data_IF_464101845142
#
_entry.id   IF_464101845142
#
_cell.length_a   1.000
_cell.length_b   1.000
_cell.length_c   1.000
_cell.angle_alpha   90.00
_cell.angle_beta   90.00
_cell.angle_gamma   90.00
#
_symmetry.space_group_name_H-M   'P 1'
#
loop_
_entity.id
_entity.type
_entity.pdbx_description
1 polymer ?
#
# COMPACT_ATOMS: atom_id res chain seq x y z
N UNK A 1 -5.81 24.84 -7.91
CA UNK A 1 -5.90 23.92 -7.37
C UNK A 1 -7.24 23.38 -6.90
N UNK A 2 -7.75 21.67 -7.23
CA UNK A 2 -8.93 21.61 -6.79
C UNK A 2 -9.48 20.97 -5.19
N UNK A 3 -9.79 21.79 -4.45
CA UNK A 3 -9.70 21.63 -2.96
C UNK A 3 -10.19 19.90 -2.68
N UNK A 4 -8.94 18.99 -2.29
CA UNK A 4 -9.55 17.59 -2.13
C UNK A 4 -10.36 17.79 -0.62
N UNK A 5 -10.95 16.27 -1.15
CA UNK A 5 -12.10 16.13 0.03
C UNK A 5 -11.46 15.58 1.04
N UNK A 6 -11.49 16.17 2.72
CA UNK A 6 -11.49 15.53 3.82
C UNK A 6 -11.90 13.80 4.30
N UNK A 7 -11.57 13.09 4.23
CA UNK A 7 -11.95 11.84 4.38
C UNK A 7 -12.26 11.21 5.78
N UNK A 8 -12.23 12.08 6.86
CA UNK A 8 -12.84 12.08 7.79
C UNK A 8 -13.36 10.80 8.45
N UNK A 9 -12.30 9.79 8.83
CA UNK A 9 -12.73 8.44 9.90
C UNK A 9 -12.69 7.40 8.46
N UNK A 10 -12.17 8.16 7.81
CA UNK A 10 -11.55 6.70 6.59
C UNK A 10 -10.74 5.48 7.54
N UNK A 11 -10.85 4.42 7.17
CA UNK A 11 -10.41 3.05 7.58
C UNK A 11 -10.34 2.50 6.29
N UNK A 12 -8.81 1.56 6.79
CA UNK A 12 -8.45 0.47 5.96
C UNK A 12 -9.66 -0.90 5.13
N UNK A 13 -10.37 -0.97 6.14
CA UNK A 13 -11.85 -2.11 5.74
C UNK A 13 -12.55 -1.12 4.37
N UNK A 14 -12.46 0.33 3.84
CA UNK A 14 -12.72 0.97 3.56
C UNK A 14 -12.36 0.55 1.83
N UNK A 15 -10.84 0.95 1.45
CA UNK A 15 -10.54 0.85 0.80
C UNK A 15 -9.62 -0.04 0.23
N UNK A 16 -9.11 -1.36 1.58
CA UNK A 16 -8.34 -2.52 1.06
C UNK A 16 -8.91 -3.35 -0.08
N UNK A 17 -7.68 -3.60 -0.55
CA UNK A 17 -8.01 -4.72 -2.01
C UNK A 17 -8.15 -6.02 -1.69
N UNK A 18 -9.15 -6.70 -1.97
CA UNK A 18 -9.91 -8.05 -1.75
C UNK A 18 -9.25 -9.05 -1.33
N UNK A 19 -7.72 -9.69 -2.44
CA UNK A 19 -6.57 -10.22 -1.88
C UNK A 19 -6.10 -9.43 -0.79
N UNK A 20 -5.49 -8.23 -0.44
CA UNK A 20 -5.04 -8.19 0.63
C UNK A 20 -5.77 -8.21 1.94
N UNK A 21 -6.74 -7.74 2.40
CA UNK A 21 -8.04 -7.84 2.98
C UNK A 21 -7.66 -9.75 3.48
N UNK A 22 -8.21 -10.31 2.30
CA UNK A 22 -8.03 -12.01 2.99
C UNK A 22 -6.84 -12.38 3.32
N UNK A 23 -5.86 -11.83 2.73
CA UNK A 23 -4.53 -12.25 3.31
C UNK A 23 -3.90 -12.06 4.50
N UNK A 24 -3.95 -10.77 4.71
CA UNK A 24 -4.20 -9.55 6.18
C UNK A 24 -4.86 -10.30 7.61
N UNK A 25 -5.70 -10.81 6.68
CA UNK A 25 -6.93 -11.19 7.70
C UNK A 25 -6.26 -12.33 8.48
N UNK A 26 -5.72 -13.56 7.39
CA UNK A 26 -5.65 -14.75 7.86
C UNK A 26 -3.88 -14.51 8.80
N UNK A 27 -3.42 -13.80 8.00
CA UNK A 27 -1.91 -13.17 9.09
C UNK A 27 -2.19 -12.54 10.51
N UNK A 28 -3.00 -11.50 10.83
CA UNK A 28 -3.36 -10.89 11.68
C UNK A 28 -4.44 -12.34 12.36
N UNK A 29 -5.23 -13.02 12.28
CA UNK A 29 -5.73 -14.04 13.15
C UNK A 29 -5.09 -15.32 13.64
N UNK A 30 -3.81 -15.46 12.86
CA UNK A 30 -2.22 -16.14 13.45
C UNK A 30 -2.26 -15.97 15.46
N UNK A 31 -2.30 -16.43 16.52
CA UNK A 31 -2.55 -16.15 17.34
C UNK A 31 -0.70 -16.26 17.72
N UNK A 32 -0.32 -15.29 18.54
CA UNK A 32 0.90 -14.93 18.99
C UNK A 32 1.69 -14.45 17.43
N UNK A 33 1.19 -14.46 16.66
CA UNK A 33 2.39 -14.18 15.57
C UNK A 33 2.66 -12.33 15.39
N UNK A 34 1.60 -11.72 15.63
CA UNK A 34 1.34 -10.33 15.91
C UNK A 34 2.68 -9.86 17.11
N UNK A 35 2.11 -10.61 17.82
CA UNK A 35 2.70 -9.87 19.52
C UNK A 35 4.47 -10.79 19.31
N UNK A 36 4.64 -11.72 18.53
CA UNK A 36 6.63 -12.07 18.68
C UNK A 36 6.58 -11.41 17.44
N UNK A 37 6.09 -11.24 16.41
CA UNK A 37 6.66 -10.50 15.64
C UNK A 37 7.17 -8.76 15.82
N UNK A 38 6.44 -8.16 16.70
CA UNK A 38 6.54 -6.95 16.82
C UNK A 38 7.87 -7.31 17.58
N UNK A 39 7.60 -7.80 18.86
CA UNK A 39 8.94 -7.48 19.73
C UNK A 39 10.25 -7.90 18.38
N UNK A 40 10.39 -8.78 17.78
CA UNK A 40 11.83 -8.92 17.58
C UNK A 40 12.05 -7.76 16.04
N UNK A 41 10.65 -7.35 15.64
CA UNK A 41 11.26 -6.34 14.35
C UNK A 41 11.58 -4.98 15.03
N UNK A 42 10.74 -4.46 16.13
CA UNK A 42 10.81 -2.96 16.84
C UNK A 42 12.60 -3.04 17.29
N UNK A 43 12.61 -4.20 17.90
CA UNK A 43 13.86 -4.17 18.80
C UNK A 43 15.19 -3.82 18.12
N UNK A 44 15.28 -4.85 16.88
CA UNK A 44 16.11 -4.99 16.07
C UNK A 44 16.40 -4.09 14.81
N UNK A 45 15.36 -4.49 13.93
CA UNK A 45 15.14 -4.37 12.73
C UNK A 45 14.19 -2.75 12.40
N UNK A 46 13.22 -2.22 12.83
CA UNK A 46 12.94 -1.24 12.51
C UNK A 46 14.50 0.05 12.75
N UNK A 47 14.66 -0.28 14.34
CA UNK A 47 16.32 0.33 14.74
C UNK A 47 16.93 0.10 13.51
N UNK A 48 17.53 -0.79 12.93
CA UNK A 48 18.38 -0.51 11.75
C UNK A 48 18.18 0.18 11.09
N UNK A 49 16.87 0.03 10.51
CA UNK A 49 16.17 0.65 9.07
C UNK A 49 16.02 2.62 9.65
N UNK A 50 16.09 2.36 11.04
CA UNK A 50 15.75 3.91 11.31
C UNK A 50 16.97 4.70 11.17
N UNK A 51 18.32 4.05 12.17
CA UNK A 51 19.53 4.60 11.84
C UNK A 51 20.42 4.90 10.69
N UNK A 52 19.65 3.96 9.65
CA UNK A 52 20.44 3.94 8.29
C UNK A 52 20.20 4.55 7.71
N UNK A 53 18.36 5.07 7.40
CA UNK A 53 18.38 5.99 6.54
C UNK A 53 18.09 7.36 7.14
N UNK A 54 17.95 7.49 8.61
CA UNK A 54 18.09 8.97 9.58
C UNK A 54 20.05 9.13 9.07
N UNK A 55 21.15 8.19 9.44
CA UNK A 55 22.37 8.69 8.65
C UNK A 55 22.53 9.32 7.69
N UNK A 56 22.39 8.94 6.63
CA UNK A 56 22.45 9.13 5.24
C UNK A 56 21.51 10.12 4.47
N UNK A 57 19.88 10.25 4.90
CA UNK A 57 19.12 11.42 4.29
C UNK A 57 19.05 12.39 4.84
N UNK A 58 18.03 13.18 4.34
CA UNK A 58 17.98 15.14 4.44
C UNK A 58 16.52 14.73 5.20
N UNK A 59 16.78 15.08 6.55
CA UNK A 59 15.24 15.02 7.15
C UNK A 59 14.68 16.15 6.35
N UNK A 60 13.07 16.04 6.35
CA UNK A 60 12.32 17.61 6.12
C UNK A 60 11.64 17.46 7.12
N UNK A 61 11.56 19.14 7.76
CA UNK A 61 10.97 19.72 8.48
C UNK A 61 9.92 20.95 7.82
N UNK A 62 9.35 21.61 8.75
CA UNK A 62 8.51 23.01 8.64
C UNK A 62 9.62 23.72 8.03
N UNK A 63 10.40 23.90 9.14
CA UNK A 63 11.59 25.08 8.65
C UNK A 63 12.52 24.90 7.09
N UNK A 64 13.03 23.90 6.97
CA UNK A 64 13.88 23.75 5.63
C UNK A 64 13.43 23.46 4.54
N UNK A 65 11.89 22.74 4.23
CA UNK A 65 11.34 22.32 3.12
C UNK A 65 9.85 23.07 3.30
N UNK A 66 9.10 23.80 3.75
CA UNK A 66 7.60 24.07 4.31
C UNK A 66 6.79 23.52 3.32
N UNK A 67 7.00 23.49 1.82
CA UNK A 67 6.22 22.76 0.98
C UNK A 67 5.53 21.77 0.91
N UNK A 68 6.85 20.71 0.88
CA UNK A 68 6.89 19.41 0.87
C UNK A 68 6.50 19.11 2.06
N UNK A 69 6.73 19.67 3.10
CA UNK A 69 6.11 19.00 4.60
C UNK A 69 4.43 19.46 4.70
N UNK A 70 4.46 20.49 4.48
CA UNK A 70 2.80 21.01 4.53
C UNK A 70 2.11 19.91 3.41
N UNK A 71 2.79 19.23 2.46
CA UNK A 71 2.01 18.34 1.12
C UNK A 71 2.01 16.99 2.58
N UNK A 72 3.04 16.73 3.01
CA UNK A 72 2.13 15.14 4.16
C UNK A 72 1.48 15.71 5.05
N UNK A 73 1.53 16.84 5.45
CA UNK A 73 0.82 17.39 6.46
C UNK A 73 -0.93 16.70 5.89
N UNK A 74 -0.93 17.53 4.83
CA UNK A 74 -2.11 17.82 3.89
C UNK A 74 -2.43 16.31 3.75
N UNK A 75 -1.60 15.72 2.94
CA UNK A 75 -2.24 13.92 2.92
C UNK A 75 -2.47 13.04 3.98
N UNK A 76 -1.96 13.68 5.12
CA UNK A 76 -2.30 13.10 6.60
C UNK A 76 -3.50 13.03 6.82
N UNK A 77 -3.77 14.43 6.68
CA UNK A 77 -5.45 14.85 7.01
C UNK A 77 -6.32 14.28 6.07
N UNK A 78 -5.90 14.00 4.98
CA UNK A 78 -7.44 13.62 3.66
C UNK A 78 -7.51 12.24 4.00
N UNK A 79 -6.57 11.56 4.51
CA UNK A 79 -6.91 10.38 4.83
C UNK A 79 -6.89 9.89 6.17
N UNK A 80 -7.20 11.04 7.08
CA UNK A 80 -7.40 10.79 8.41
C UNK A 80 -6.28 9.90 9.30
N UNK A 81 -5.10 10.49 8.96
CA UNK A 81 -4.13 9.69 9.62
C UNK A 81 -3.69 10.50 10.80
N UNK A 82 -3.77 10.32 12.12
CA UNK A 82 -3.72 11.52 12.67
C UNK A 82 -1.73 11.64 13.59
N UNK A 83 -0.99 10.51 13.44
CA UNK A 83 0.46 10.14 13.32
C UNK A 83 1.06 11.23 12.27
N UNK A 84 1.53 11.99 12.13
CA UNK A 84 2.70 12.89 11.07
C UNK A 84 4.05 11.64 11.06
N UNK A 85 4.14 11.43 10.21
CA UNK A 85 5.33 10.53 10.17
C UNK A 85 7.13 11.13 10.01
N UNK A 86 7.64 10.99 10.32
CA UNK A 86 8.92 11.74 9.99
C UNK A 86 9.00 11.64 8.47
N UNK A 87 9.64 12.59 7.80
CA UNK A 87 9.88 12.61 6.22
C UNK A 87 11.44 12.68 6.28
N UNK A 88 11.56 12.15 4.63
CA UNK A 88 13.19 12.21 4.54
C UNK A 88 13.78 12.21 2.78
N UNK A 89 14.28 12.79 2.47
CA UNK A 89 14.90 13.02 1.24
C UNK A 89 16.30 12.03 0.96
N UNK A 90 16.21 10.80 -0.13
CA UNK A 90 16.91 10.51 -0.13
C UNK A 90 17.79 10.68 -1.75
N UNK A 91 19.05 10.81 -1.89
CA UNK A 91 19.61 11.11 -2.92
C UNK A 91 19.56 9.61 -4.22
N UNK A 92 18.35 10.23 -5.60
CA UNK A 92 18.37 8.60 -6.63
C UNK A 92 17.72 10.44 -7.44
N UNK A 93 17.60 9.50 -8.42
CA UNK A 93 17.14 10.55 -10.13
C UNK A 93 15.83 9.89 -10.17
N UNK A 94 15.19 8.43 -9.51
CA UNK A 94 13.94 7.85 -10.03
C UNK A 94 12.80 8.19 -9.33
N UNK A 95 11.72 8.26 -9.71
CA UNK A 95 10.84 8.17 -8.83
C UNK A 95 10.85 7.55 -8.04
N UNK A 96 10.56 7.78 -6.84
CA UNK A 96 10.50 6.49 -5.46
C UNK A 96 9.38 6.92 -4.75
N UNK A 97 9.43 6.56 -3.12
CA UNK A 97 8.83 6.14 -1.78
C UNK A 97 8.94 5.25 -1.07
N UNK A 98 9.41 4.92 -0.33
CA UNK A 98 9.28 3.68 1.13
C UNK A 98 8.98 4.39 2.28
N UNK A 99 8.46 3.49 3.39
CA UNK A 99 7.93 3.68 4.30
C UNK A 99 8.46 3.01 5.28
N UNK A 100 9.11 3.08 6.34
CA UNK A 100 9.53 1.94 7.12
C UNK A 100 9.67 2.61 8.76
N UNK A 101 9.22 1.65 9.86
CA UNK A 101 9.00 2.07 11.32
C UNK A 101 7.16 1.66 11.13
N UNK A 102 6.73 0.90 12.41
CA UNK A 102 5.76 0.71 13.05
C UNK A 102 5.22 1.45 13.97
N UNK A 103 6.20 1.63 14.93
CA UNK A 103 5.24 2.67 16.42
C UNK A 103 5.72 4.22 15.73
N UNK A 104 7.05 4.46 14.99
CA UNK A 104 6.89 5.62 14.46
C UNK A 104 7.29 5.77 13.05
N UNK A 105 6.02 5.45 11.98
CA UNK A 105 6.39 5.59 10.51
C UNK A 105 7.34 6.52 10.33
N UNK A 106 8.24 6.95 9.34
CA UNK A 106 8.97 7.19 8.55
C UNK A 106 8.85 7.15 7.15
N UNK A 107 9.04 8.12 6.32
CA UNK A 107 8.61 8.16 4.78
C UNK A 107 9.69 8.74 4.09
N UNK A 108 10.76 7.86 3.50
CA UNK A 108 11.61 8.64 2.47
C UNK A 108 11.18 8.72 1.25
N UNK A 109 11.56 10.23 0.27
CA UNK A 109 11.20 9.91 -0.61
C UNK A 109 12.51 10.28 -1.30
N UNK A 110 12.31 10.13 -2.81
CA UNK A 110 13.53 10.64 -3.43
C UNK A 110 13.92 11.44 -4.04
N UNK A 111 14.90 12.20 -4.33
CA UNK A 111 15.11 13.74 -4.99
C UNK A 111 14.39 13.69 -6.12
N UNK A 112 14.74 12.47 -7.04
CA UNK A 112 13.65 12.14 -8.24
C UNK A 112 12.37 12.53 -7.85
N UNK A 113 11.60 12.17 -7.17
CA UNK A 113 10.15 12.68 -6.86
C UNK A 113 9.93 13.81 -6.47
N UNK A 114 10.50 14.35 -5.93
CA UNK A 114 10.93 15.91 -5.55
C UNK A 114 11.07 16.74 -6.57
N UNK A 115 11.75 16.52 -7.47
CA UNK A 115 11.97 17.04 -8.95
C UNK A 115 10.92 16.99 -9.89
N UNK A 116 10.74 16.00 -9.97
CA UNK A 116 9.52 15.51 -10.90
C UNK A 116 8.22 15.26 -10.84
N UNK A 117 7.76 15.05 -9.53
CA UNK A 117 6.13 14.84 -9.26
C UNK A 117 5.43 16.40 -9.16
N UNK A 118 4.59 16.61 -9.90
CA UNK A 118 3.85 17.87 -9.42
C UNK A 118 2.92 17.48 -7.72
N UNK A 119 2.43 18.73 -7.22
CA UNK A 119 1.58 18.34 -6.14
C UNK A 119 0.57 17.50 -6.37
N UNK A 120 -0.72 16.93 -7.56
CA UNK A 120 -1.28 16.40 -7.44
C UNK A 120 -0.94 14.83 -7.40
N UNK A 121 0.86 14.50 -8.04
CA UNK A 121 1.37 13.42 -8.47
C UNK A 121 2.40 12.75 -6.98
N UNK A 122 3.19 14.06 -6.23
CA UNK A 122 3.39 14.15 -4.86
C UNK A 122 2.35 13.48 -4.01
N UNK A 123 0.97 13.94 -3.99
CA UNK A 123 -0.24 13.68 -2.86
C UNK A 123 -0.52 12.25 -3.23
N UNK A 124 -0.42 11.73 -4.47
CA UNK A 124 -0.53 10.29 -4.57
C UNK A 124 0.24 9.35 -4.14
N UNK A 125 1.69 9.60 -4.81
CA UNK A 125 2.91 9.19 -3.92
C UNK A 125 3.13 9.31 -2.37
N UNK A 126 2.60 9.73 -1.59
CA UNK A 126 2.63 10.31 -0.41
C UNK A 126 1.38 9.63 0.30
N UNK A 127 0.41 9.52 -0.52
CA UNK A 127 -0.83 8.90 -0.14
C UNK A 127 -0.56 7.33 0.25
N UNK A 128 0.14 7.01 -1.03
CA UNK A 128 0.53 5.35 -0.92
C UNK A 128 0.96 5.11 0.09
N UNK A 129 2.37 5.56 0.29
CA UNK A 129 3.02 5.46 1.21
C UNK A 129 2.07 5.46 2.83
N UNK A 130 1.74 6.46 3.38
CA UNK A 130 0.55 6.59 4.00
C UNK A 130 -0.85 5.55 4.13
N UNK A 131 -0.95 4.86 3.10
CA UNK A 131 -1.88 3.43 2.72
C UNK A 131 -0.94 2.59 3.70
N UNK A 132 0.26 2.24 3.01
CA UNK A 132 0.83 1.23 4.14
C UNK A 132 1.29 1.29 5.30
N UNK A 133 1.02 2.75 6.08
CA UNK A 133 0.96 2.82 7.64
C UNK A 133 -0.33 2.66 8.09
N UNK A 134 -1.33 3.11 7.30
CA UNK A 134 -2.48 3.32 8.19
C UNK A 134 -3.39 1.78 7.78
N UNK A 135 -2.40 0.91 6.81
CA UNK A 135 -3.14 -0.37 6.81
C UNK A 135 -2.26 -1.48 7.19
N UNK A 136 -1.26 -1.17 8.16
CA UNK A 136 -0.05 -2.08 8.56
C UNK A 136 0.15 -2.78 8.19
N UNK A 137 0.61 -2.38 6.69
CA UNK A 137 1.55 -2.79 5.89
C UNK A 137 3.13 -3.16 6.51
N UNK A 138 3.55 -2.54 6.72
CA UNK A 138 5.29 -2.02 7.65
C UNK A 138 5.02 -3.10 8.13
N UNK A 139 4.73 -3.61 9.20
CA UNK A 139 5.29 -4.99 10.15
C UNK A 139 5.12 -5.83 8.95
N UNK A 140 4.48 -6.77 8.34
CA UNK A 140 4.21 -7.49 7.68
C UNK A 140 4.98 -7.47 6.46
N UNK A 141 5.77 -6.47 5.90
CA UNK A 141 6.70 -6.63 4.79
C UNK A 141 7.92 -6.32 5.69
N UNK A 142 8.64 -5.98 6.59
CA UNK A 142 9.46 -6.03 7.59
C UNK A 142 9.77 -7.57 7.84
N UNK A 143 8.64 -8.14 7.61
CA UNK A 143 8.48 -9.89 8.25
C UNK A 143 9.22 -10.82 7.27
N UNK A 144 8.30 -10.34 6.24
CA UNK A 144 8.70 -10.93 4.77
C UNK A 144 10.29 -10.99 4.51
N UNK A 145 10.74 -9.75 4.97
CA UNK A 145 12.21 -9.30 4.25
C UNK A 145 13.20 -10.17 5.63
N UNK A 146 12.86 -10.15 6.91
CA UNK A 146 13.40 -11.26 8.23
C UNK A 146 13.34 -12.45 7.63
N UNK A 147 12.64 -12.83 7.24
CA UNK A 147 12.37 -14.24 7.01
C UNK A 147 12.87 -14.72 5.87
N UNK A 148 13.44 -13.74 4.71
CA UNK A 148 14.34 -13.99 3.31
C UNK A 148 15.55 -14.02 4.28
N UNK A 149 16.25 -13.06 5.00
CA UNK A 149 17.28 -13.65 5.60
C UNK A 149 17.42 -14.43 6.36
N UNK A 150 16.78 -14.84 7.01
CA UNK A 150 16.90 -16.06 8.54
C UNK A 150 17.13 -17.08 7.75
N UNK A 151 16.06 -17.20 6.56
CA UNK A 151 15.90 -18.20 5.93
C UNK A 151 17.28 -19.03 5.00
N UNK A 152 17.95 -17.67 4.51
CA UNK A 152 19.09 -17.73 3.75
C UNK A 152 20.36 -18.24 4.99
N UNK A 153 20.20 -17.64 5.48
CA UNK A 153 20.96 -18.23 6.43
C UNK A 153 20.66 -19.57 7.44
N UNK A 154 19.71 -20.19 7.69
CA UNK A 154 19.33 -21.51 7.86
C UNK A 154 19.51 -22.36 6.95
N UNK A 155 19.27 -22.00 5.47
CA UNK A 155 19.67 -22.52 4.41
C UNK A 155 20.66 -23.14 4.24
N UNK A 156 21.67 -21.93 4.27
CA UNK A 156 23.21 -22.10 4.34
C UNK A 156 23.78 -23.11 5.16
N UNK A 157 23.32 -23.25 6.46
CA UNK A 157 23.77 -23.91 7.71
C UNK A 157 22.85 -25.58 7.44
N UNK A 158 21.92 -25.34 7.14
CA UNK A 158 21.49 -26.94 6.63
C UNK A 158 21.96 -27.36 5.42
N UNK A 159 22.72 -26.98 4.72
CA UNK A 159 23.10 -27.25 3.09
C UNK A 159 21.23 -27.22 2.42
N UNK A 160 21.10 -26.38 2.21
CA UNK A 160 19.61 -26.19 1.61
C UNK A 160 18.24 -26.85 2.02
N UNK A 161 18.79 -27.50 2.87
CA UNK A 161 17.21 -28.14 3.69
C UNK A 161 16.20 -27.07 4.37
N UNK A 162 16.87 -26.25 5.21
CA UNK A 162 15.81 -25.00 5.70
C UNK A 162 15.48 -24.14 4.68
N UNK A 163 15.82 -24.17 3.62
CA UNK A 163 15.44 -23.04 2.35
C UNK A 163 14.32 -23.56 1.70
N UNK A 164 13.86 -25.07 1.89
CA UNK A 164 13.20 -25.66 1.26
C UNK A 164 11.58 -25.68 2.08
N UNK A 165 12.05 -25.56 3.46
CA UNK A 165 11.07 -25.36 4.32
C UNK A 165 10.53 -24.15 4.47
N UNK A 166 11.06 -23.17 4.19
CA UNK A 166 10.91 -21.74 4.42
C UNK A 166 9.84 -21.07 3.23
N UNK A 167 10.38 -21.58 1.58
CA UNK A 167 9.99 -20.96 0.85
C UNK A 167 8.94 -20.80 0.50
N UNK A 168 7.70 -21.51 0.55
CA UNK A 168 6.19 -21.81 0.21
C UNK A 168 6.08 -20.60 1.32
N UNK A 169 6.35 -20.35 2.53
CA UNK A 169 5.80 -19.04 2.81
C UNK A 169 6.40 -17.81 2.55
N UNK A 170 7.81 -17.78 2.42
CA UNK A 170 7.98 -16.87 1.57
C UNK A 170 7.98 -16.32 0.73
N UNK A 171 6.98 -16.93 -0.69
CA UNK A 171 6.65 -17.01 -1.59
C UNK A 171 4.80 -15.88 -1.75
N UNK A 172 4.52 -16.53 -0.42
CA UNK A 172 2.71 -16.24 -0.33
C UNK A 172 2.84 -14.61 0.69
N UNK A 173 3.99 -14.77 1.13
CA UNK A 173 4.36 -13.05 1.80
C UNK A 173 4.54 -12.48 0.83
N UNK A 174 5.59 -13.05 -0.09
CA UNK A 174 5.92 -11.69 -1.04
C UNK A 174 5.04 -11.18 -1.99
N UNK A 175 4.05 -12.21 -2.51
CA UNK A 175 2.66 -12.22 -3.38
C UNK A 175 1.80 -11.40 -2.42
N UNK A 176 1.81 -11.39 -0.90
CA UNK A 176 0.87 -10.85 -0.33
C UNK A 176 1.53 -9.29 -0.50
N UNK A 177 2.74 -9.30 -0.38
CA UNK A 177 3.54 -7.66 -0.17
C UNK A 177 3.15 -6.97 -1.53
N UNK A 178 3.20 -7.69 -2.89
CA UNK A 178 2.89 -6.96 -3.82
C UNK A 178 1.46 -7.20 -4.24
N UNK A 179 0.33 -7.63 -3.29
CA UNK A 179 -1.34 -7.14 -3.46
C UNK A 179 -1.16 -6.13 -2.46
N UNK A 180 -0.66 -6.10 -1.59
CA UNK A 180 -0.32 -4.81 -0.83
C UNK A 180 -0.67 -3.32 -1.52
N UNK A 181 0.38 -3.19 -2.53
CA UNK A 181 0.24 -2.23 -3.28
C UNK A 181 -0.68 -1.56 -3.65
N UNK A 182 -1.56 -2.77 -3.97
CA UNK A 182 -3.21 -2.32 -4.71
C UNK A 182 -4.25 -1.42 -3.52
N UNK A 183 -4.29 -1.88 -2.55
CA UNK A 183 -4.67 -1.35 -1.41
C UNK A 183 -3.90 0.08 -1.08
N UNK A 184 -2.55 0.29 -1.38
CA UNK A 184 -1.62 1.60 -1.13
C UNK A 184 -1.92 2.55 -2.02
N UNK A 185 -2.06 2.27 -3.29
CA UNK A 185 -2.87 2.74 -4.80
C UNK A 185 -4.24 3.50 -4.40
N UNK A 186 -4.79 2.64 -4.07
CA UNK A 186 -5.98 3.34 -3.42
C UNK A 186 -6.31 4.30 -2.53
N UNK A 187 -5.67 3.97 -1.36
CA UNK A 187 -4.98 5.29 -0.54
C UNK A 187 -4.61 6.63 -1.47
N UNK A 188 -3.70 6.42 -1.94
CA UNK A 188 -3.12 6.99 -2.70
C UNK A 188 -4.17 8.19 -3.80
N UNK A 189 -4.97 7.27 -4.69
CA UNK A 189 -6.24 7.78 -5.21
C UNK A 189 -6.91 8.83 -4.55
N UNK A 190 -7.57 8.41 -3.43
CA UNK A 190 -8.24 8.94 -2.44
C UNK A 190 -7.62 9.99 -1.63
N UNK A 191 -5.91 10.22 -1.19
CA UNK A 191 -5.55 11.54 -1.48
C UNK A 191 -5.77 12.23 -2.52
N UNK A 192 -4.46 11.94 -3.66
CA UNK A 192 -5.19 12.83 -4.75
C UNK A 192 -6.42 13.22 -5.35
N UNK A 193 -7.31 12.19 -5.30
CA UNK A 193 -8.56 12.72 -5.74
C UNK A 193 -8.25 12.56 -7.65
N UNK A 194 -7.56 12.61 -8.21
CA UNK A 194 -7.52 12.54 -9.52
C UNK A 194 -6.30 11.52 -10.14
N UNK A 195 -7.66 11.02 -10.93
CA UNK A 195 -6.90 9.86 -11.68
C UNK A 195 -5.85 9.84 -12.70
N UNK A 196 -5.94 10.74 -13.69
CA UNK A 196 -4.97 11.53 -14.35
C UNK A 196 -3.46 11.77 -13.86
N UNK A 197 -3.45 12.27 -12.64
CA UNK A 197 -2.18 12.38 -11.69
C UNK A 197 -1.45 11.17 -11.56
N UNK A 198 -2.11 10.11 -11.18
CA UNK A 198 -2.10 8.93 -10.75
C UNK A 198 -1.68 8.20 -12.25
N UNK A 199 -2.29 8.17 -12.89
CA UNK A 199 -1.35 7.69 -14.88
C UNK A 199 -0.48 8.32 -14.80
N UNK A 200 0.00 9.48 -14.84
CA UNK A 200 0.52 10.16 -14.59
C UNK A 200 2.27 10.02 -14.29
N UNK A 201 2.07 9.67 -12.98
CA UNK A 201 2.80 9.16 -11.96
C UNK A 201 3.67 8.25 -12.29
N UNK A 202 2.59 7.08 -12.95
CA UNK A 202 3.02 5.54 -13.22
C UNK A 202 4.19 5.91 -14.44
N UNK A 203 3.30 6.57 -15.31
CA UNK A 203 4.47 6.83 -16.55
C UNK A 203 5.65 7.53 -16.10
N UNK A 204 5.73 8.24 -15.16
CA UNK A 204 7.15 8.76 -14.84
C UNK A 204 8.21 7.60 -14.35
N UNK A 205 7.19 6.59 -13.24
CA UNK A 205 7.69 5.45 -12.49
C UNK A 205 8.30 4.45 -13.52
N UNK A 206 7.08 4.17 -14.56
CA UNK A 206 8.15 3.49 -15.87
C UNK A 206 9.02 4.23 -16.60
N UNK A 207 9.66 4.99 -16.19
CA UNK A 207 10.91 5.86 -17.21
C UNK A 207 10.39 6.73 -18.17
N UNK A 208 9.21 7.74 -17.93
CA UNK A 208 9.10 9.14 -18.44
C UNK A 208 10.32 9.74 -18.71
N UNK A 209 11.15 10.14 -19.79
CA UNK A 209 12.25 10.93 -19.86
C UNK A 209 12.22 12.36 -19.52
N UNK A 210 12.72 12.87 -19.20
CA UNK A 210 13.07 14.63 -18.84
C UNK A 210 12.11 15.66 -19.73
N UNK A 211 12.83 15.39 -21.08
CA UNK A 211 12.33 15.86 -22.02
C UNK A 211 11.18 15.92 -22.77
N UNK A 212 10.42 14.82 -22.55
CA UNK A 212 8.86 14.73 -22.85
C UNK A 212 8.33 15.25 -21.43
N UNK A 213 8.13 15.46 -20.41
CA UNK A 213 7.73 15.57 -19.26
C UNK A 213 6.68 16.65 -19.81
N UNK A 214 6.14 17.25 -20.40
CA UNK A 214 5.25 17.89 -20.81
C UNK A 214 4.31 17.40 -21.74
N UNK A 215 4.48 16.33 -22.13
CA UNK A 215 3.94 15.87 -23.20
C UNK A 215 3.99 14.00 -22.42
N UNK A 216 2.64 13.80 -21.95
CA UNK A 216 2.64 12.95 -21.43
C UNK A 216 1.12 12.15 -21.79
N UNK A 217 1.42 10.77 -23.07
CA UNK A 217 0.23 10.16 -23.28
C UNK A 217 -0.18 9.32 -22.25
N UNK A 218 -0.91 9.82 -21.60
CA UNK A 218 -1.87 9.00 -20.90
C UNK A 218 -2.84 8.20 -21.55
N UNK A 219 -3.43 8.30 -22.63
CA UNK A 219 -3.86 7.05 -23.63
C UNK A 219 -3.24 6.07 -23.80
N UNK A 220 -1.88 6.36 -24.66
CA UNK A 220 -1.52 5.14 -25.20
C UNK A 220 -1.22 4.32 -23.65
N UNK A 221 -0.86 5.07 -22.69
CA UNK A 221 -0.08 3.57 -21.07
C UNK A 221 -1.39 3.04 -20.72
N UNK A 222 -2.81 3.79 -21.21
CA UNK A 222 -3.65 3.41 -20.87
C UNK A 222 -4.62 2.01 -21.77
N UNK A 223 -4.15 2.24 -23.01
CA UNK A 223 -4.09 1.07 -23.91
C UNK A 223 -3.33 -0.08 -23.50
N UNK A 224 -2.02 0.40 -23.54
CA UNK A 224 -0.94 -0.49 -23.31
C UNK A 224 -1.23 -1.64 -22.00
N UNK A 225 -1.76 -0.67 -20.82
CA UNK A 225 -2.46 -1.29 -19.77
C UNK A 225 -3.42 -2.92 -19.96
N UNK A 226 -4.08 -2.63 -21.16
CA UNK A 226 -5.63 -3.44 -21.73
C UNK A 226 -4.72 -4.56 -22.37
N UNK A 227 -4.06 -4.08 -23.11
CA UNK A 227 -3.21 -4.87 -24.32
C UNK A 227 -2.78 -5.93 -23.10
N UNK A 228 -1.80 -5.66 -22.06
CA UNK A 228 -1.10 -6.20 -20.99
C UNK A 228 -1.81 -7.28 -20.07
N UNK A 229 -3.21 -6.62 -19.53
CA UNK A 229 -4.23 -7.91 -19.05
C UNK A 229 -4.53 -8.97 -20.06
N UNK A 230 -4.69 -8.35 -21.41
CA UNK A 230 -5.14 -9.54 -22.84
C UNK A 230 -4.11 -10.87 -22.56
N UNK A 231 -3.08 -10.23 -22.17
CA UNK A 231 -1.89 -11.54 -22.58
C UNK A 231 -2.20 -12.26 -21.21
N UNK A 232 -3.13 -12.90 -20.60
CA UNK A 232 -3.65 -13.62 -19.66
C UNK A 232 -4.96 -14.21 -19.70
N UNK A 233 -5.09 -14.36 -21.53
CA UNK A 233 -5.80 -15.10 -22.12
C UNK A 233 -5.18 -16.53 -22.76
N UNK A 234 -3.98 -16.72 -23.16
CA UNK A 234 -2.71 -17.58 -23.01
C UNK A 234 -2.94 -18.07 -21.82
N UNK A 235 -2.71 -19.29 -21.66
CA UNK A 235 -2.14 -19.55 -19.67
C UNK A 235 -0.46 -19.57 -19.65
N UNK A 236 0.17 -20.07 -21.06
CA UNK A 236 1.67 -20.05 -20.71
C UNK A 236 2.23 -18.39 -20.54
N UNK A 237 1.28 -17.39 -20.82
CA UNK A 237 1.55 -15.72 -20.72
C UNK A 237 0.99 -15.87 -19.18
N UNK A 238 -0.18 -15.92 -18.85
CA UNK A 238 -0.26 -16.03 -17.61
C UNK A 238 1.33 -16.13 -16.82
N UNK A 239 1.20 -17.71 -16.75
CA UNK A 239 2.27 -18.59 -16.03
C UNK A 239 3.84 -17.57 -16.30
N UNK A 240 4.29 -16.94 -17.28
CA UNK A 240 5.49 -16.06 -17.17
C UNK A 240 5.24 -14.94 -16.88
N UNK A 241 3.96 -14.59 -16.63
CA UNK A 241 3.61 -13.08 -15.81
C UNK A 241 3.83 -13.54 -14.56
N UNK A 242 3.36 -14.95 -14.24
CA UNK A 242 3.60 -14.91 -12.48
C UNK A 242 4.87 -15.11 -12.19
N UNK A 243 5.51 -15.79 -12.91
CA UNK A 243 6.97 -16.34 -12.94
C UNK A 243 8.02 -14.87 -12.91
N UNK A 244 7.71 -14.08 -13.54
CA UNK A 244 8.64 -12.51 -13.74
C UNK A 244 8.36 -11.84 -12.74
N UNK A 245 7.11 -12.03 -12.22
CA UNK A 245 6.39 -11.18 -10.60
C UNK A 245 7.24 -11.56 -9.76
N UNK A 246 7.67 -12.48 -9.56
CA UNK A 246 8.20 -13.19 -8.31
C UNK A 246 9.41 -12.51 -7.36
N UNK A 247 10.14 -11.81 -8.93
CA UNK A 247 11.35 -11.22 -7.86
C UNK A 247 11.36 -10.07 -7.92
N UNK A 248 9.82 -9.43 -8.38
CA UNK A 248 9.87 -7.62 -8.33
C UNK A 248 9.51 -7.56 -6.82
N UNK A 249 9.90 -6.31 -6.65
CA UNK A 249 9.21 -5.61 -4.98
C UNK A 249 7.64 -4.59 -5.48
N UNK A 250 7.37 -4.71 -6.68
CA UNK A 250 6.55 -3.88 -6.87
C UNK A 250 5.72 -4.58 -8.04
N UNK A 251 4.76 -4.46 -8.33
CA UNK A 251 3.73 -5.14 -9.40
C UNK A 251 3.93 -4.33 -10.57
N UNK A 252 3.86 -4.54 -11.91
CA UNK A 252 3.73 -3.40 -13.19
C UNK A 252 2.70 -1.95 -12.40
N UNK A 253 3.31 -0.97 -13.15
CA UNK A 253 2.95 -0.05 -13.09
C UNK A 253 1.17 -0.16 -14.39
N UNK A 254 1.75 -0.68 -15.10
CA UNK A 254 0.07 -1.05 -16.05
C UNK A 254 -0.70 -1.91 -15.23
N UNK A 255 -0.38 -2.12 -14.30
CA UNK A 255 -1.45 -4.04 -13.42
C UNK A 255 -2.23 -3.25 -12.45
N UNK A 256 -0.99 -1.92 -11.72
CA UNK A 256 -1.65 -1.21 -10.75
C UNK A 256 -2.54 -0.07 -11.58
N UNK A 257 -2.39 0.42 -12.78
CA UNK A 257 -3.53 1.43 -13.52
C UNK A 257 -4.83 0.27 -13.52
N UNK A 258 -4.53 -0.56 -13.99
CA UNK A 258 -5.49 -1.51 -14.02
C UNK A 258 -6.56 -1.99 -13.16
N UNK A 259 -6.08 -2.59 -11.78
CA UNK A 259 -6.60 -2.53 -10.68
C UNK A 259 -6.89 -1.68 -10.17
N UNK A 260 -6.98 -0.39 -10.22
CA UNK A 260 -7.35 1.14 -9.96
C UNK A 260 -8.55 1.31 -11.07
N UNK A 261 -8.30 1.34 -12.38
CA UNK A 261 -9.36 1.51 -13.28
C UNK A 261 -10.82 0.72 -12.92
N UNK A 262 -10.89 -0.89 -12.47
CA UNK A 262 -11.67 -1.34 -12.41
C UNK A 262 -12.38 -1.34 -10.74
N UNK A 263 -11.61 -0.63 -9.89
CA UNK A 263 -12.21 -0.12 -8.75
C UNK A 263 -13.08 1.33 -9.15
N UNK A 264 -12.60 2.40 -9.66
CA UNK A 264 -13.05 3.33 -10.18
C UNK A 264 -14.96 3.09 -11.16
N UNK A 265 -14.75 1.89 -11.96
CA UNK A 265 -15.77 1.60 -12.73
C UNK A 265 -16.90 1.48 -11.77
N UNK A 266 -16.38 0.21 -10.64
CA UNK A 266 -17.13 -0.58 -9.97
C UNK A 266 -17.64 0.69 -9.25
N UNK A 267 -17.63 1.87 -9.73
CA UNK A 267 -17.97 2.79 -8.24
C UNK A 267 -17.52 2.59 -6.91
N UNK A 268 -16.84 1.54 -6.25
CA UNK A 268 -16.56 1.61 -5.23
C UNK A 268 -15.50 2.55 -4.91
N UNK A 269 -14.44 3.41 -5.44
CA UNK A 269 -13.94 4.84 -4.98
C UNK A 269 -14.96 5.81 -5.20
N UNK A 270 -16.02 5.90 -5.71
CA UNK A 270 -17.00 6.56 -5.49
C UNK A 270 -17.93 6.64 -4.02
N UNK A 271 -18.40 5.93 -3.91
CA UNK A 271 -18.90 5.30 -2.51
C UNK A 271 -18.01 5.92 -1.36
N UNK A 272 -16.66 5.02 -1.24
CA UNK A 272 -15.72 6.04 -0.52
C UNK A 272 -15.13 7.00 -0.15
N UNK A 273 -15.02 8.16 -1.49
CA UNK A 273 -14.75 9.34 -1.43
C UNK A 273 -16.51 10.11 -1.11
N UNK A 274 -17.53 9.69 -1.12
CA UNK A 274 -18.93 10.47 -0.55
C UNK A 274 -19.00 9.64 0.93
N UNK A 275 -18.39 8.87 1.64
CA UNK A 275 -18.36 8.54 2.73
C UNK A 275 -19.61 7.56 2.89
N UNK A 276 -20.13 6.64 1.64
CA UNK A 276 -21.08 5.78 1.89
C UNK A 276 -20.68 4.61 2.64
N UNK A 277 -19.58 4.56 2.98
CA UNK A 277 -18.41 2.69 2.91
C UNK A 277 -18.61 2.47 4.70
N UNK A 278 -18.90 3.48 5.50
CA UNK A 278 -18.82 4.07 6.92
C UNK A 278 -18.91 2.40 7.86
N UNK A 279 -20.22 1.38 6.97
CA UNK A 279 -20.70 0.46 7.53
C UNK A 279 -19.47 -1.06 7.66
N UNK A 280 -18.31 -0.61 6.83
CA UNK A 280 -17.50 -1.25 6.42
C UNK A 280 -16.47 -1.75 8.36
N UNK A 281 -16.44 -0.62 8.60
CA UNK A 281 -15.75 -0.33 9.77
C UNK A 281 -16.36 -1.29 10.87
N UNK A 282 -17.49 -1.85 11.27
CA UNK A 282 -18.28 -2.76 11.85
C UNK A 282 -18.58 -3.86 11.07
N UNK A 283 -18.86 -4.19 9.65
CA UNK A 283 -19.55 -5.10 8.92
C UNK A 283 -18.29 -5.61 8.30
N UNK A 284 -18.07 -6.90 7.95
CA UNK A 284 -17.20 -7.94 7.39
C UNK A 284 -18.09 -8.43 6.72
N UNK A 285 -17.91 -8.72 5.19
CA UNK A 285 -18.65 -9.98 4.39
C UNK A 285 -18.11 -10.91 3.81
N UNK A 286 -18.62 -11.98 4.43
CA UNK A 286 -17.80 -13.58 3.59
C UNK A 286 -18.76 -13.99 2.62
N UNK A 287 -18.47 -13.74 1.27
CA UNK A 287 -19.18 -13.55 0.16
C UNK A 287 -20.42 -12.73 0.25
N UNK A 288 -21.82 -12.98 0.03
CA UNK A 288 -23.04 -11.98 0.65
C UNK A 288 -23.31 -11.74 1.91
N UNK A 289 -22.74 -12.81 2.84
CA UNK A 289 -23.17 -13.13 4.43
C UNK A 289 -22.58 -11.90 5.20
N UNK A 290 -23.14 -10.87 6.05
CA UNK A 290 -22.54 -10.13 6.88
C UNK A 290 -22.05 -10.80 8.31
N UNK A 291 -20.99 -10.49 8.84
CA UNK A 291 -20.46 -10.79 10.18
C UNK A 291 -20.29 -9.11 10.71
N UNK A 292 -20.24 -9.23 12.34
CA UNK A 292 -20.12 -8.48 12.78
C UNK A 292 -18.42 -8.55 13.15
N UNK A 293 -17.76 -7.07 12.65
CA UNK A 293 -16.11 -7.36 12.67
C UNK A 293 -16.14 -7.41 14.51
N UNK A 294 -16.64 -7.11 15.41
CA UNK A 294 -15.89 -7.23 16.66
C UNK A 294 -16.39 -8.57 17.51
N UNK A 295 -17.00 -9.55 17.49
CA UNK A 295 -17.73 -10.56 17.86
C UNK A 295 -17.72 -11.42 16.80
N UNK A 296 -17.52 -11.50 15.74
CA UNK A 296 -18.18 -12.12 14.55
C UNK A 296 -19.04 -13.13 14.29
N UNK A 297 -20.38 -12.36 15.02
CA UNK A 297 -21.79 -12.78 14.73
C UNK A 297 -22.52 -12.61 13.65
N UNK A 298 -22.84 -13.45 13.27
CA UNK A 298 -23.91 -13.57 11.85
C UNK A 298 -24.73 -12.90 11.76
N UNK A 299 -25.02 -11.22 10.88
CA UNK A 299 -25.78 -10.62 10.88
C UNK A 299 -26.82 -10.85 9.74
N UNK A 300 -27.95 -10.47 10.03
CA UNK A 300 -29.16 -10.40 9.16
C UNK A 300 -28.96 -9.37 7.59
N UNK A 301 -28.13 -8.05 8.30
CA UNK A 301 -28.25 -7.21 7.30
C UNK A 301 -28.71 -5.94 7.44
N UNK A 302 -30.34 -6.18 8.24
CA UNK A 302 -30.81 -4.76 8.66
C UNK A 302 -30.55 -4.20 10.25
N UNK A 303 -29.88 -4.94 10.74
CA UNK A 303 -29.80 -4.58 11.72
C UNK A 303 -28.98 -3.32 12.03
N UNK A 304 -29.28 -2.47 13.03
CA UNK A 304 -28.51 -1.26 13.40
C UNK A 304 -27.43 -1.55 14.64
N UNK A 305 -27.26 -2.56 15.32
CA UNK A 305 -26.59 -2.87 15.98
C UNK A 305 -26.54 -4.26 16.09
N UNK A 306 -25.14 -4.75 16.57
CA UNK A 306 -24.85 -6.27 17.07
C UNK A 306 -25.62 -7.42 17.91
N UNK A 307 -26.64 -8.04 17.73
CA UNK A 307 -27.46 -8.71 18.44
C UNK A 307 -26.79 -9.55 19.42
N UNK A 308 -25.36 -9.86 19.20
CA UNK A 308 -24.49 -10.40 20.10
C UNK A 308 -23.63 -9.47 21.01
N UNK A 309 -22.97 -8.49 20.64
CA UNK A 309 -21.88 -7.50 21.34
C UNK A 309 -23.07 -6.10 21.49
N UNK A 310 -23.65 -6.08 21.19
CA UNK A 310 -24.59 -4.56 21.22
C UNK A 310 -23.49 -3.60 20.03
N UNK A 311 -22.48 -3.32 19.50
CA UNK A 311 -21.64 -2.92 18.44
C UNK A 311 -22.81 -2.40 17.43
N UNK A 312 -22.37 -0.81 17.31
CA UNK A 312 -23.53 -0.38 16.17
C UNK A 312 -22.44 -0.55 14.55
N UNK A 313 -23.63 -0.72 13.99
CA UNK A 313 -22.99 -0.99 12.53
C UNK A 313 -23.13 -0.16 11.78
N UNK A 314 -23.75 1.07 11.92
CA UNK A 314 -23.86 1.98 10.88
C UNK A 314 -22.95 3.85 11.49
#
# INVERSE_FOLDING_TARGET
MTQRKILQGLHPYEYEHPFDARALNLLQGTPGLESLSRKFIKDGIERFYTIQYQGSNLRITEDNYPEIYDQLRRACEVVDLKSLPDLYVEWNDGVNAFTVGIDRPLIVITSGAVDRLSDSEMAFLLGHELGHVKSRHVLYHLMANSLTTAGSMVGDWTLGIGKLLTMPLQLALFRWSRMSEFTADRCGLLTCQEFDSVVSTFIKIAGLPEKFKDNIDRSGFLQQAREFEALDFEKTNKWLKFATNLSRTHPWTVLRSAELIRWIESSEYQKVLERQTLHRIHVRYEGTTPFCRRCGYRLQGTEKFCNSCGQGLT
#
